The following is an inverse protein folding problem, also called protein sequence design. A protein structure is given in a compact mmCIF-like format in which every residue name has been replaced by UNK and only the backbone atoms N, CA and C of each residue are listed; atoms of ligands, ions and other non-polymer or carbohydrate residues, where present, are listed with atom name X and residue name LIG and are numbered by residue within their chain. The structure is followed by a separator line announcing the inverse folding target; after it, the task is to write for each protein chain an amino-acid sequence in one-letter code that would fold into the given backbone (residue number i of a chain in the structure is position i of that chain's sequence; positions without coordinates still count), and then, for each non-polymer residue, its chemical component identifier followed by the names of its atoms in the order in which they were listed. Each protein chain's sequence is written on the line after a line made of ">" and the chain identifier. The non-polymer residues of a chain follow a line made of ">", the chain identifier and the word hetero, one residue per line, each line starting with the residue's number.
data_IF_352008881980
#
_entry.id   IF_352008881980
#
_cell.length_a   1.000
_cell.length_b   1.000
_cell.length_c   1.000
_cell.angle_alpha   90.00
_cell.angle_beta   90.00
_cell.angle_gamma   90.00
#
_symmetry.space_group_name_H-M   'P 1'
#
loop_
_entity.id
_entity.type
_entity.pdbx_description
1 polymer ?
#
# COMPACT_ATOMS: atom_id res chain seq x y z
N UNK A 1 28.86 -7.60 -11.85
CA UNK A 1 28.25 -8.40 -11.53
C UNK A 1 26.76 -8.40 -10.99
N UNK A 2 26.16 -9.81 -11.31
CA UNK A 2 24.87 -9.68 -10.54
C UNK A 2 24.71 -10.51 -9.21
N UNK A 3 23.69 -9.80 -8.52
CA UNK A 3 23.89 -10.16 -7.19
C UNK A 3 22.63 -11.46 -7.19
N UNK A 4 22.69 -12.46 -6.35
CA UNK A 4 21.53 -13.33 -6.14
C UNK A 4 20.64 -12.76 -5.36
N UNK A 5 19.27 -12.54 -5.27
CA UNK A 5 18.42 -12.23 -4.82
C UNK A 5 16.75 -12.98 -4.15
N UNK A 6 16.50 -12.98 -3.26
CA UNK A 6 15.41 -14.52 -2.92
C UNK A 6 14.54 -12.94 -2.47
N UNK A 7 13.04 -13.90 -3.07
CA UNK A 7 11.66 -13.15 -2.74
C UNK A 7 10.67 -14.20 -1.66
N UNK A 8 10.52 -13.74 -0.62
CA UNK A 8 10.01 -14.81 0.30
C UNK A 8 8.43 -13.95 0.77
N UNK A 9 7.61 -14.65 0.14
CA UNK A 9 5.92 -14.05 0.33
C UNK A 9 5.04 -14.95 1.27
N UNK A 10 4.22 -14.37 2.05
CA UNK A 10 3.27 -15.54 3.09
C UNK A 10 1.56 -15.87 2.42
N UNK A 11 1.69 -14.73 0.99
CA UNK A 11 0.33 -14.97 -0.17
C UNK A 11 1.14 -15.49 -0.96
N UNK A 12 0.17 -15.63 -2.35
CA UNK A 12 0.18 -16.01 -3.49
C UNK A 12 0.41 -14.49 -4.17
N UNK A 13 1.92 -14.40 -5.06
CA UNK A 13 2.50 -13.46 -6.18
C UNK A 13 0.91 -12.76 -6.17
N UNK A 14 0.07 -13.35 -6.77
CA UNK A 14 -0.78 -12.51 -7.13
C UNK A 14 -1.96 -11.44 -6.28
N UNK A 15 -1.74 -11.78 -5.25
CA UNK A 15 -2.06 -10.92 -4.14
C UNK A 15 -1.79 -9.82 -4.04
N UNK A 16 -2.48 -8.09 -4.34
CA UNK A 16 -1.69 -7.09 -4.58
C UNK A 16 -1.22 -6.42 -3.81
N UNK A 17 -1.12 -7.07 -2.44
CA UNK A 17 0.31 -6.03 -1.63
C UNK A 17 1.73 -6.79 -1.80
N UNK A 18 1.57 -8.29 -2.21
CA UNK A 18 2.67 -8.58 -2.64
C UNK A 18 3.32 -9.01 -4.36
N UNK A 19 2.42 -8.67 -5.08
CA UNK A 19 2.35 -8.16 -6.24
C UNK A 19 3.19 -7.17 -6.44
N UNK A 20 3.73 -6.25 -5.54
CA UNK A 20 4.37 -5.08 -5.69
C UNK A 20 5.75 -5.44 -5.45
N UNK A 21 5.83 -6.35 -4.74
CA UNK A 21 7.35 -6.71 -4.34
C UNK A 21 8.06 -7.80 -5.24
N UNK A 22 6.98 -8.43 -6.17
CA UNK A 22 7.47 -9.51 -7.06
C UNK A 22 7.71 -8.82 -8.57
N UNK A 23 6.83 -8.05 -8.82
CA UNK A 23 7.17 -7.22 -10.07
C UNK A 23 8.29 -6.23 -9.99
N UNK A 24 8.24 -5.71 -8.85
CA UNK A 24 9.43 -4.84 -8.87
C UNK A 24 10.74 -5.69 -8.85
N UNK A 25 11.11 -6.62 -8.33
CA UNK A 25 11.89 -7.68 -8.47
C UNK A 25 12.07 -8.75 -9.78
N UNK A 26 11.26 -8.81 -10.32
CA UNK A 26 11.00 -9.25 -11.34
C UNK A 26 11.48 -8.79 -12.92
N UNK A 27 10.96 -7.71 -12.71
CA UNK A 27 11.39 -6.08 -13.38
C UNK A 27 13.01 -5.65 -13.64
N UNK A 28 13.63 -6.07 -12.51
CA UNK A 28 15.27 -5.83 -11.80
C UNK A 28 15.88 -7.09 -12.65
N UNK A 29 15.21 -8.08 -12.58
CA UNK A 29 15.87 -9.73 -12.89
C UNK A 29 15.62 -9.73 -14.57
N UNK A 30 14.71 -9.14 -15.32
CA UNK A 30 14.23 -8.88 -16.75
C UNK A 30 15.43 -7.71 -17.40
N UNK A 31 15.68 -6.90 -16.58
CA UNK A 31 16.85 -5.72 -16.83
C UNK A 31 18.37 -6.45 -16.67
N UNK A 32 18.37 -7.59 -16.21
CA UNK A 32 19.63 -8.08 -16.46
C UNK A 32 20.48 -7.83 -14.91
N UNK A 33 19.81 -7.01 -14.00
CA UNK A 33 20.73 -6.73 -13.02
C UNK A 33 20.99 -7.88 -11.42
N UNK A 34 19.52 -8.50 -11.94
CA UNK A 34 19.60 -9.27 -10.35
C UNK A 34 19.34 -10.95 -11.42
N UNK A 35 20.15 -12.31 -10.77
CA UNK A 35 19.67 -13.70 -10.40
C UNK A 35 18.40 -13.14 -9.16
N UNK A 36 17.31 -13.53 -9.76
CA UNK A 36 16.22 -13.73 -8.82
C UNK A 36 15.19 -15.13 -8.50
N UNK A 37 15.14 -15.44 -7.43
CA UNK A 37 14.33 -16.53 -7.07
C UNK A 37 13.52 -16.08 -5.88
N UNK A 38 12.47 -17.13 -5.82
CA UNK A 38 11.49 -16.52 -4.78
C UNK A 38 10.61 -17.92 -4.27
N UNK A 39 9.96 -18.22 -3.26
CA UNK A 39 9.00 -18.65 -2.73
C UNK A 39 7.82 -18.10 -2.39
N UNK A 40 6.70 -18.40 -2.71
CA UNK A 40 5.08 -18.20 -2.43
C UNK A 40 4.16 -18.74 -1.14
N UNK A 41 3.37 -17.82 -0.62
CA UNK A 41 2.43 -19.01 0.25
C UNK A 41 2.87 -19.72 1.16
N UNK A 42 4.36 -19.16 1.74
CA UNK A 42 5.03 -19.23 2.60
C UNK A 42 4.41 -19.32 4.32
N UNK A 43 3.95 -20.19 4.75
CA UNK A 43 3.42 -19.80 6.47
C UNK A 43 4.17 -19.16 7.44
N UNK A 44 3.87 -18.15 8.22
CA UNK A 44 4.79 -17.74 9.32
C UNK A 44 5.25 -18.74 10.02
N UNK A 45 4.47 -20.53 9.99
CA UNK A 45 5.42 -22.01 10.69
C UNK A 45 6.91 -21.85 9.76
N UNK A 46 6.43 -21.82 8.87
CA UNK A 46 8.01 -22.13 8.02
C UNK A 46 8.64 -21.20 7.46
N UNK A 47 8.41 -19.69 7.35
CA UNK A 47 9.19 -19.06 7.21
C UNK A 47 10.62 -18.69 7.52
N UNK A 48 11.06 -19.09 8.96
CA UNK A 48 12.40 -18.92 9.57
C UNK A 48 13.01 -20.03 8.48
N UNK A 49 12.31 -21.09 8.49
CA UNK A 49 13.09 -22.19 7.51
C UNK A 49 13.23 -21.94 6.11
N UNK A 50 12.45 -21.11 5.22
CA UNK A 50 12.94 -20.52 4.07
C UNK A 50 13.77 -19.33 4.11
N UNK A 51 13.83 -18.98 4.92
CA UNK A 51 14.99 -17.76 4.99
C UNK A 51 16.03 -17.96 5.36
N UNK A 52 16.32 -19.23 6.45
CA UNK A 52 17.34 -19.72 6.11
C UNK A 52 18.32 -20.89 5.27
N UNK A 53 17.19 -20.92 4.46
CA UNK A 53 17.61 -21.86 3.34
C UNK A 53 18.43 -21.17 2.13
N UNK A 54 17.57 -20.15 2.15
CA UNK A 54 17.76 -18.75 1.42
C UNK A 54 19.40 -18.17 1.51
N UNK A 55 19.70 -18.01 2.79
CA UNK A 55 20.27 -17.20 3.49
C UNK A 55 21.83 -18.14 3.19
N UNK A 56 21.59 -19.96 3.29
CA UNK A 56 22.94 -20.52 3.09
C UNK A 56 22.98 -20.69 1.36
N UNK A 57 22.52 -20.43 0.30
CA UNK A 57 22.12 -20.96 -0.70
C UNK A 57 23.04 -19.76 -1.74
N UNK A 58 23.70 -18.47 -0.54
CA UNK A 58 24.59 -17.44 -1.64
C UNK A 58 23.56 -16.53 -2.15
N UNK A 59 22.57 -16.15 -1.55
CA UNK A 59 21.65 -15.26 -1.73
C UNK A 59 22.66 -13.82 -1.08
N UNK A 60 22.45 -12.88 -1.66
CA UNK A 60 23.20 -11.34 -1.00
C UNK A 60 21.70 -10.95 -0.63
N UNK A 61 20.90 -10.60 -1.01
CA UNK A 61 19.75 -9.93 -0.70
C UNK A 61 18.74 -10.18 -0.56
N UNK A 62 17.52 -10.21 0.70
CA UNK A 62 16.63 -10.97 0.80
C UNK A 62 15.25 -10.04 1.12
N UNK A 63 14.51 -10.05 0.17
CA UNK A 63 13.26 -9.35 0.12
C UNK A 63 11.77 -9.65 0.62
N UNK A 64 11.13 -9.62 1.62
CA UNK A 64 10.12 -10.27 2.28
C UNK A 64 9.03 -9.94 2.86
N UNK A 65 8.53 -10.29 3.49
CA UNK A 65 7.21 -9.49 4.72
C UNK A 65 7.97 -9.95 6.38
N UNK A 66 7.93 -9.38 6.74
CA UNK A 66 8.58 -10.37 8.33
C UNK A 66 7.38 -9.68 9.67
N UNK A 67 5.75 -9.57 9.15
CA UNK A 67 4.76 -8.64 10.34
C UNK A 67 4.57 -10.11 11.14
N UNK A 68 4.77 -11.28 10.76
CA UNK A 68 4.31 -12.13 11.82
C UNK A 68 5.26 -12.89 12.47
N UNK A 69 6.74 -12.85 11.94
CA UNK A 69 7.69 -12.87 12.47
C UNK A 69 8.92 -12.06 12.35
N UNK A 70 8.91 -11.11 12.67
CA UNK A 70 9.70 -9.66 12.80
C UNK A 70 10.88 -10.05 13.69
N UNK A 71 10.52 -11.11 14.93
CA UNK A 71 11.99 -10.79 16.01
C UNK A 71 12.47 -12.20 15.12
N UNK A 72 11.73 -13.47 15.10
CA UNK A 72 12.57 -14.57 14.92
C UNK A 72 13.57 -13.83 13.30
N UNK A 73 12.68 -13.58 12.46
CA UNK A 73 13.68 -12.83 10.80
C UNK A 73 14.76 -11.89 11.84
N UNK A 74 14.82 -11.13 12.69
CA UNK A 74 15.97 -10.25 12.90
C UNK A 74 17.15 -11.23 14.04
N UNK A 75 16.62 -12.34 14.39
CA UNK A 75 17.57 -13.13 14.53
C UNK A 75 18.95 -14.08 13.57
N UNK A 76 17.61 -14.25 12.42
CA UNK A 76 18.70 -14.48 11.11
C UNK A 76 19.13 -14.13 10.72
N UNK A 77 19.08 -12.32 10.49
CA UNK A 77 20.06 -11.47 9.86
C UNK A 77 20.97 -11.23 10.98
N UNK A 78 21.20 -11.22 12.29
CA UNK A 78 21.89 -11.42 13.55
C UNK A 78 23.03 -12.79 12.71
N UNK A 79 22.31 -13.57 12.05
CA UNK A 79 23.29 -14.93 12.21
C UNK A 79 24.00 -15.01 10.78
N UNK A 80 23.58 -13.91 9.65
CA UNK A 80 24.02 -13.56 8.69
C UNK A 80 23.92 -11.99 8.08
N UNK A 81 25.18 -12.00 8.88
CA UNK A 81 25.79 -10.50 8.81
C UNK A 81 26.48 -9.57 7.35
N UNK A 82 26.67 -10.82 6.41
CA UNK A 82 27.06 -10.38 5.58
C UNK A 82 25.82 -10.12 4.65
N UNK A 83 24.54 -10.87 4.82
CA UNK A 83 23.46 -10.65 3.93
C UNK A 83 22.41 -9.28 4.30
N UNK A 84 21.76 -8.99 2.79
CA UNK A 84 21.19 -7.30 3.01
C UNK A 84 19.57 -8.49 3.18
N UNK A 85 18.75 -7.58 3.90
CA UNK A 85 17.52 -8.06 4.44
C UNK A 85 16.77 -6.80 4.27
N UNK A 86 15.56 -6.52 3.26
CA UNK A 86 14.72 -5.32 2.97
C UNK A 86 13.24 -6.51 3.58
N UNK A 87 12.85 -5.93 4.54
CA UNK A 87 11.75 -7.03 4.76
C UNK A 87 10.52 -6.09 5.29
N UNK A 88 9.21 -6.14 5.07
CA UNK A 88 8.19 -5.44 5.39
C UNK A 88 8.28 -5.76 7.08
N UNK A 89 8.70 -4.55 7.70
CA UNK A 89 7.91 -5.05 9.42
C UNK A 89 7.85 -3.34 9.98
N UNK A 90 6.65 -3.21 10.86
CA UNK A 90 6.62 -2.41 11.14
C UNK A 90 7.22 -1.67 12.19
N UNK A 91 8.49 -2.16 12.64
CA UNK A 91 9.45 -1.51 14.16
C UNK A 91 10.67 -1.17 13.01
N UNK A 92 11.58 -0.93 14.00
CA UNK A 92 12.57 0.14 13.33
C UNK A 92 13.72 -0.53 12.93
N UNK A 93 14.83 -0.46 12.04
CA UNK A 93 15.53 -1.53 11.34
C UNK A 93 16.59 -1.71 12.51
N UNK A 94 17.36 -2.73 11.89
CA UNK A 94 18.14 -3.83 12.86
C UNK A 94 19.37 -4.18 12.40
N UNK A 95 20.44 -4.25 13.64
CA UNK A 95 21.41 -4.41 13.02
C UNK A 95 22.14 -3.52 12.49
N UNK A 96 23.24 -4.21 11.46
CA UNK A 96 23.49 -3.36 9.91
C UNK A 96 23.24 -3.60 8.58
N UNK A 97 22.14 -4.69 8.57
CA UNK A 97 21.50 -5.46 7.55
C UNK A 97 20.33 -5.51 7.36
N UNK A 98 19.28 -5.63 8.80
CA UNK A 98 17.86 -5.59 8.53
C UNK A 98 17.50 -4.21 8.25
N UNK A 99 16.89 -3.79 7.20
CA UNK A 99 16.17 -2.27 6.53
C UNK A 99 14.75 -3.01 6.70
N UNK A 100 13.93 -2.01 6.86
CA UNK A 100 12.69 -2.18 6.89
C UNK A 100 11.99 -1.15 5.85
N UNK A 101 10.38 -1.48 5.78
CA UNK A 101 9.89 -0.86 4.58
C UNK A 101 8.00 -1.10 5.38
N UNK A 102 7.29 -0.28 5.15
CA UNK A 102 5.77 -0.62 4.97
C UNK A 102 4.81 0.48 3.53
N UNK A 103 3.76 0.45 3.40
CA UNK A 103 3.27 0.82 2.38
C UNK A 103 2.87 2.41 2.71
N UNK A 104 3.51 3.40 2.61
CA UNK A 104 3.29 4.64 2.85
C UNK A 104 2.40 5.71 1.95
N UNK A 105 1.67 4.84 1.19
CA UNK A 105 0.35 5.42 0.40
C UNK A 105 0.06 6.84 1.15
N UNK A 106 -0.48 7.10 2.48
CA UNK A 106 -1.29 8.23 2.96
C UNK A 106 -1.71 9.50 1.92
N UNK A 107 -0.22 9.80 1.37
CA UNK A 107 -0.54 11.06 0.65
C UNK A 107 -0.94 11.13 -0.51
N UNK A 108 -1.42 9.98 -1.26
CA UNK A 108 -2.18 9.96 -2.62
C UNK A 108 -3.53 9.71 -1.90
N UNK A 109 -3.53 8.99 -0.97
CA UNK A 109 -4.76 9.09 -0.51
C UNK A 109 -5.39 10.39 0.38
N UNK A 110 -4.92 11.31 0.79
CA UNK A 110 -5.14 12.67 0.98
C UNK A 110 -5.89 13.24 0.09
N UNK A 111 -5.13 13.29 -1.43
CA UNK A 111 -5.32 13.74 -2.54
C UNK A 111 -6.99 13.13 -3.14
N UNK A 112 -6.64 11.61 -2.57
CA UNK A 112 -8.16 11.00 -3.56
C UNK A 112 -9.33 11.47 -2.24
N UNK A 113 -8.83 11.57 -1.02
CA UNK A 113 -10.00 12.58 0.03
C UNK A 113 -10.63 13.80 0.19
N UNK A 114 -10.09 14.59 -1.44
CA UNK A 114 -9.91 16.10 -1.64
C UNK A 114 -11.06 15.62 -2.78
N UNK A 115 -10.90 14.74 -3.35
CA UNK A 115 -11.48 14.74 -4.68
C UNK A 115 -12.97 13.67 -4.48
N UNK A 116 -12.88 12.54 -3.60
CA UNK A 116 -14.08 12.72 -2.82
C UNK A 116 -14.94 13.29 -1.83
N UNK A 117 -14.79 14.45 -1.37
CA UNK A 117 -15.36 15.53 -0.80
C UNK A 117 -16.07 16.15 -1.72
N UNK A 118 -15.19 16.40 -2.97
CA UNK A 118 -16.01 17.34 -3.81
C UNK A 118 -17.27 16.84 -4.89
N UNK A 119 -17.02 15.24 -4.44
CA UNK A 119 -18.11 13.98 -5.45
C UNK A 119 -19.19 13.81 -4.60
N UNK A 120 -18.94 14.11 -3.44
CA UNK A 120 -20.30 13.37 -2.40
C UNK A 120 -21.52 14.21 -2.32
N UNK A 121 -22.11 13.60 -2.80
CA UNK A 121 -23.79 14.70 -2.74
C UNK A 121 -24.27 14.36 -1.37
N UNK A 122 -24.24 13.15 -0.86
CA UNK A 122 -25.04 13.09 0.84
C UNK A 122 -24.06 13.49 1.81
N UNK A 123 -23.13 14.32 1.73
CA UNK A 123 -22.06 14.35 2.67
C UNK A 123 -21.61 13.00 3.50
N UNK A 124 -21.48 12.13 2.96
CA UNK A 124 -21.38 10.55 3.76
C UNK A 124 -20.44 9.86 2.85
N UNK A 125 -19.51 9.44 3.62
CA UNK A 125 -18.48 8.39 3.28
C UNK A 125 -18.12 7.33 3.82
N UNK A 126 -18.05 6.34 3.16
CA UNK A 126 -17.60 4.80 3.56
C UNK A 126 -16.22 4.54 3.01
N UNK A 127 -16.07 3.56 4.64
CA UNK A 127 -14.38 2.82 4.38
C UNK A 127 -14.51 1.26 5.02
N UNK A 128 -14.44 0.46 4.08
CA UNK A 128 -14.21 -1.27 4.67
C UNK A 128 -12.35 -1.56 4.58
N UNK A 129 -11.82 -1.76 5.88
CA UNK A 129 -11.09 -1.96 6.25
C UNK A 129 -10.28 -3.41 6.44
N UNK A 130 -9.97 -3.86 6.42
CA UNK A 130 -8.98 -5.73 7.03
C UNK A 130 -9.07 -5.58 8.40
N UNK A 131 -8.04 -4.96 8.95
CA UNK A 131 -7.85 -4.87 10.64
C UNK A 131 -7.66 -3.54 10.79
N UNK A 132 -8.07 -2.86 11.87
CA UNK A 132 -7.73 -1.80 12.32
C UNK A 132 -5.77 -1.34 12.81
N UNK A 133 -4.99 -1.83 11.92
CA UNK A 133 -3.78 -1.40 12.30
C UNK A 133 -3.06 -0.60 11.79
N UNK A 134 -2.26 -0.33 12.26
CA UNK A 134 -1.14 1.33 11.58
C UNK A 134 -1.19 1.92 10.19
N UNK A 135 -0.97 0.40 9.50
CA UNK A 135 -0.95 0.69 7.99
C UNK A 135 -1.72 1.00 7.15
N UNK A 136 -3.32 0.45 7.99
CA UNK A 136 -4.69 1.01 6.92
C UNK A 136 -4.77 1.96 7.97
N UNK A 137 -4.73 2.44 9.37
CA UNK A 137 -5.75 3.54 10.26
C UNK A 137 -4.66 4.84 9.15
N UNK A 138 -3.43 4.73 8.85
CA UNK A 138 -3.04 5.91 8.55
C UNK A 138 -3.74 6.01 6.82
N UNK A 139 -3.85 5.36 6.12
CA UNK A 139 -4.57 5.32 4.95
C UNK A 139 -6.14 5.92 5.03
N UNK A 140 -6.54 5.97 5.65
CA UNK A 140 -8.36 6.21 6.66
C UNK A 140 -7.93 7.53 7.09
N UNK A 141 -7.45 8.02 7.98
CA UNK A 141 -7.13 9.06 8.58
C UNK A 141 -7.03 10.28 7.06
N UNK A 142 -5.95 10.22 6.43
CA UNK A 142 -5.39 10.73 5.54
C UNK A 142 -6.61 11.21 4.56
N UNK A 143 -7.40 10.11 3.62
CA UNK A 143 -8.77 9.83 3.34
C UNK A 143 -10.00 11.30 3.89
N UNK A 144 -9.89 10.95 5.14
CA UNK A 144 -10.62 11.45 6.24
C UNK A 144 -10.44 13.07 6.23
N UNK A 145 -9.56 13.02 6.07
CA UNK A 145 -9.03 14.55 6.07
C UNK A 145 -8.54 15.84 5.27
N UNK A 146 -8.07 14.67 4.25
CA UNK A 146 -8.66 15.38 2.70
C UNK A 146 -10.02 15.62 2.56
N UNK A 147 -10.93 14.80 2.86
CA UNK A 147 -12.27 15.11 2.45
C UNK A 147 -12.58 16.11 3.46
N UNK A 148 -12.65 16.38 5.02
CA UNK A 148 -12.80 17.29 5.45
C UNK A 148 -12.12 18.73 5.27
N UNK A 149 -11.06 19.04 4.08
CA UNK A 149 -10.30 19.77 3.58
C UNK A 149 -10.93 20.72 3.25
N UNK A 150 -11.84 20.08 2.66
CA UNK A 150 -12.72 20.46 1.01
C UNK A 150 -14.22 21.10 1.82
N UNK A 151 -14.73 19.95 3.06
CA UNK A 151 -15.93 20.19 3.32
C UNK A 151 -16.17 19.62 4.46
N UNK A 152 -15.99 19.92 6.06
CA UNK A 152 -16.48 20.09 7.06
C UNK A 152 -17.26 19.47 7.87
N UNK A 153 -18.54 19.20 6.92
CA UNK A 153 -19.69 18.16 7.24
C UNK A 153 -19.75 17.15 6.47
N UNK A 154 -18.68 16.87 5.89
CA UNK A 154 -18.76 15.22 5.91
C UNK A 154 -18.68 14.39 6.94
N UNK A 155 -19.59 13.20 6.63
CA UNK A 155 -19.46 12.03 8.29
C UNK A 155 -18.96 10.67 7.37
N UNK A 156 -18.52 9.88 8.42
CA UNK A 156 -17.54 8.91 7.87
C UNK A 156 -18.03 7.71 8.62
N UNK A 157 -18.84 6.70 7.88
CA UNK A 157 -18.42 5.25 8.43
C UNK A 157 -16.80 4.39 8.26
N UNK A 158 -16.51 3.62 9.27
CA UNK A 158 -15.55 3.00 9.06
C UNK A 158 -15.37 1.46 9.79
N UNK A 159 -15.84 0.62 9.16
CA UNK A 159 -16.27 -0.78 9.29
C UNK A 159 -14.17 -1.47 9.41
N UNK A 160 -13.92 -2.81 10.06
CA UNK A 160 -12.92 -3.54 9.93
C UNK A 160 -13.65 -5.11 10.10
N UNK A 161 -13.24 -5.85 9.00
CA UNK A 161 -13.72 -7.01 8.26
C UNK A 161 -13.44 -8.15 9.67
N UNK A 162 -12.27 -8.20 9.93
CA UNK A 162 -11.49 -8.83 10.80
C UNK A 162 -10.70 -10.14 9.53
N UNK A 163 -10.64 -9.58 8.63
CA UNK A 163 -9.81 -10.48 7.30
C UNK A 163 -9.17 -9.45 6.86
N UNK A 164 -7.90 -10.13 6.12
CA UNK A 164 -7.27 -10.01 4.88
C UNK A 164 -8.17 -10.43 3.20
N UNK A 165 -9.06 -11.25 3.34
CA UNK A 165 -9.26 -11.71 2.00
C UNK A 165 -10.65 -12.67 2.22
N UNK A 166 -11.66 -11.25 2.63
CA UNK A 166 -12.65 -12.25 2.45
C UNK A 166 -14.34 -11.49 1.78
N UNK A 167 -14.29 -11.28 0.25
CA UNK A 167 -14.98 -10.40 -0.88
C UNK A 167 -16.50 -10.66 -0.56
N UNK A 168 -17.09 -11.19 0.15
CA UNK A 168 -18.58 -11.49 0.78
C UNK A 168 -18.24 -10.96 1.90
N UNK A 169 -17.97 -10.38 2.72
CA UNK A 169 -17.77 -10.01 3.68
C UNK A 169 -17.68 -8.43 3.71
N UNK A 170 -16.71 -8.37 2.84
CA UNK A 170 -16.50 -6.97 2.49
C UNK A 170 -17.39 -6.15 1.94
N UNK A 171 -18.10 -6.81 0.87
CA UNK A 171 -18.80 -6.42 0.37
C UNK A 171 -20.18 -6.34 0.85
N UNK A 172 -20.88 -7.27 1.90
CA UNK A 172 -21.75 -6.71 2.80
C UNK A 172 -21.38 -5.43 3.75
N UNK A 173 -20.25 -5.88 4.50
CA UNK A 173 -20.05 -4.38 5.13
C UNK A 173 -19.87 -3.18 4.36
N UNK A 174 -19.62 -3.08 2.88
CA UNK A 174 -19.86 -1.57 2.20
C UNK A 174 -21.24 -1.57 1.81
N UNK A 175 -22.27 -2.76 1.80
CA UNK A 175 -23.48 -2.35 1.33
C UNK A 175 -24.09 -1.80 2.54
N UNK A 176 -24.29 -2.41 3.75
CA UNK A 176 -24.67 -1.70 5.29
C UNK A 176 -24.33 0.01 5.39
N UNK A 177 -22.85 0.48 4.57
CA UNK A 177 -22.92 1.41 4.91
C UNK A 177 -23.70 2.25 3.66
N UNK A 178 -23.94 1.93 2.60
CA UNK A 178 -24.67 2.27 1.70
C UNK A 178 -25.99 2.37 1.76
N UNK A 179 -26.90 1.75 2.93
CA UNK A 179 -28.16 1.76 3.44
C UNK A 179 -27.62 2.96 4.68
N UNK A 180 -26.77 3.26 5.15
CA UNK A 180 -26.65 3.94 5.92
C UNK A 180 -26.35 5.59 5.32
N UNK A 181 -26.41 5.25 4.07
CA UNK A 181 -26.92 6.80 3.41
C UNK A 181 -25.03 7.41 2.51
N UNK A 182 -24.76 6.35 2.63
CA UNK A 182 -22.89 6.44 2.15
C UNK A 182 -23.04 6.46 0.71
N UNK A 183 -22.33 7.77 0.47
CA UNK A 183 -22.27 7.58 -1.28
C UNK A 183 -21.22 7.73 -2.26
N UNK A 184 -20.15 7.63 -1.35
CA UNK A 184 -18.51 7.18 -1.75
C UNK A 184 -18.06 6.48 -0.87
N UNK A 185 -17.12 5.55 -1.43
CA UNK A 185 -16.45 4.46 -0.67
C UNK A 185 -14.93 4.31 -1.00
N UNK A 186 -13.71 4.34 0.20
CA UNK A 186 -12.80 3.86 0.04
C UNK A 186 -12.89 2.50 0.29
N UNK A 187 -12.22 1.63 -0.56
CA UNK A 187 -12.13 0.19 -1.31
C UNK A 187 -10.87 -0.45 -1.19
N UNK A 188 -10.32 -0.60 0.55
CA UNK A 188 -9.10 -1.14 0.87
C UNK A 188 -9.56 -2.74 0.64
N UNK A 189 -10.53 -3.04 0.55
CA UNK A 189 -10.96 -4.21 0.76
C UNK A 189 -11.34 -4.87 -0.53
N UNK A 190 -10.79 -6.15 -1.35
CA UNK A 190 -12.14 -6.78 -2.10
C UNK A 190 -13.30 -7.32 -1.98
N UNK A 191 -13.81 -6.91 -3.00
CA UNK A 191 -15.48 -6.89 -2.32
C UNK A 191 -16.51 -5.25 -2.61
N UNK A 192 -15.49 -4.44 -1.84
CA UNK A 192 -16.17 -2.85 -1.76
C UNK A 192 -16.36 -2.38 -3.12
N UNK A 193 -15.74 -2.45 -3.66
CA UNK A 193 -15.97 -2.37 -5.30
C UNK A 193 -17.09 -2.77 -5.96
N UNK A 194 -17.73 -3.93 -6.33
CA UNK A 194 -18.76 -4.87 -6.41
C UNK A 194 -20.41 -4.40 -5.62
N UNK A 195 -20.07 -4.21 -4.40
CA UNK A 195 -21.02 -3.31 -4.17
C UNK A 195 -21.38 -2.15 -4.07
N UNK A 196 -20.41 -1.15 -4.48
CA UNK A 196 -20.34 -0.15 -4.88
C UNK A 196 -20.88 0.31 -6.47
N UNK A 197 -20.33 -1.09 -7.43
CA UNK A 197 -20.88 -0.91 -8.72
C UNK A 197 -22.60 -1.25 -8.48
N UNK A 198 -23.11 -2.36 -7.65
CA UNK A 198 -24.65 -2.76 -7.29
C UNK A 198 -25.77 -2.04 -7.16
N UNK A 199 -25.03 -0.99 -6.11
CA UNK A 199 -25.08 0.83 -5.94
C UNK A 199 -25.48 1.42 -6.66
N UNK A 200 -24.59 1.37 -7.79
CA UNK A 200 -24.49 2.89 -8.13
C UNK A 200 -23.97 3.74 -7.28
N UNK A 201 -23.28 3.19 -6.63
CA UNK A 201 -22.17 4.55 -6.37
C UNK A 201 -20.58 4.57 -7.01
N UNK A 202 -19.61 5.37 -6.34
CA UNK A 202 -18.04 5.60 -6.60
C UNK A 202 -17.51 5.44 -5.85
N UNK A 203 -16.47 4.92 -6.02
CA UNK A 203 -15.51 4.05 -4.92
C UNK A 203 -13.94 5.14 -5.67
N UNK A 204 -12.96 4.31 -4.38
CA UNK A 204 -11.45 5.17 -4.69
C UNK A 204 -10.68 4.39 -4.42
N UNK A 205 -9.63 4.00 -4.95
CA UNK A 205 -9.16 2.65 -4.91
C UNK A 205 -7.91 1.93 -4.18
N UNK A 206 -7.13 1.24 -3.49
CA UNK A 206 -6.10 0.86 -2.50
C UNK A 206 -4.98 0.40 -3.41
N UNK A 207 -3.87 0.54 -3.24
CA UNK A 207 -2.58 -0.74 -3.45
C UNK A 207 -1.91 -0.29 -5.44
N UNK A 208 -3.21 -1.08 -5.71
CA UNK A 208 -3.80 -1.05 -7.52
C UNK A 208 -4.48 0.09 -8.12
N UNK A 209 -4.09 -0.07 -9.51
CA UNK A 209 -5.30 0.47 -10.07
C UNK A 209 -6.28 -0.90 -10.36
N UNK A 210 -7.63 -0.41 -9.20
CA UNK A 210 -8.53 -0.93 -9.16
C UNK A 210 -10.17 -0.47 -10.30
N UNK A 211 -9.61 -0.14 -10.76
CA UNK A 211 -10.17 0.96 -12.38
C UNK A 211 -9.95 -0.68 -13.17
N UNK A 212 -8.92 -1.11 -13.32
CA UNK A 212 -8.23 -1.73 -14.67
C UNK A 212 -8.17 -3.14 -14.16
N UNK A 213 -7.42 -3.42 -12.87
CA UNK A 213 -7.27 -4.72 -12.27
C UNK A 213 -8.03 -5.27 -11.25
N UNK A 214 -9.42 -4.90 -11.29
CA UNK A 214 -10.33 -5.31 -9.98
C UNK A 214 -11.50 -5.01 -10.51
N UNK A 215 -11.77 -4.70 -12.17
CA UNK A 215 -13.25 -4.33 -12.48
C UNK A 215 -13.69 -2.95 -12.36
N UNK A 216 -12.82 -2.03 -11.98
CA UNK A 216 -13.61 -0.62 -11.31
C UNK A 216 -13.79 0.03 -12.33
N UNK A 217 -14.13 -0.09 -13.78
CA UNK A 217 -14.56 0.77 -14.75
C UNK A 217 -16.06 1.32 -14.09
N UNK A 218 -16.14 2.78 -14.72
CA UNK A 218 -17.54 3.32 -14.40
C UNK A 218 -17.70 3.82 -12.71
N UNK A 219 -17.08 2.95 -11.91
CA UNK A 219 -17.09 2.68 -10.37
C UNK A 219 -15.98 3.15 -9.62
N UNK A 220 -14.31 3.34 -9.90
CA UNK A 220 -13.27 3.52 -8.91
C UNK A 220 -12.73 4.78 -10.08
N UNK A 221 -12.82 5.97 -9.28
CA UNK A 221 -12.95 7.08 -9.88
C UNK A 221 -11.08 6.93 -10.29
N UNK A 222 -10.24 7.25 -8.82
CA UNK A 222 -8.50 6.87 -9.33
C UNK A 222 -8.64 6.14 -8.09
N UNK A 223 -6.75 5.30 -7.99
CA UNK A 223 -6.57 4.55 -7.06
C UNK A 223 -5.07 4.85 -6.50
N UNK A 224 -5.33 5.12 -4.76
CA UNK A 224 -3.90 5.09 -4.56
C UNK A 224 -2.63 4.11 -4.84
N UNK A 225 -1.82 4.21 -5.35
CA UNK A 225 -0.51 3.17 -6.22
C UNK A 225 0.31 3.30 -5.17
N UNK A 226 0.97 1.90 -5.12
CA UNK A 226 1.77 1.28 -4.58
C UNK A 226 3.02 1.23 -5.16
N UNK A 227 4.53 1.69 -5.68
CA UNK A 227 5.43 1.22 -6.06
C UNK A 227 6.18 0.75 -4.98
N UNK A 228 6.99 -0.41 -5.55
CA UNK A 228 8.07 -0.81 -4.55
C UNK A 228 9.60 -0.88 -5.74
N UNK A 229 9.76 -0.43 -6.77
CA UNK A 229 10.38 -0.57 -8.44
C UNK A 229 11.90 0.47 -7.68
N UNK A 230 11.31 1.85 -6.87
CA UNK A 230 12.57 2.56 -6.36
C UNK A 230 12.96 2.19 -4.81
N UNK A 231 12.14 1.53 -4.14
CA UNK A 231 12.65 1.01 -2.88
C UNK A 231 13.97 -0.40 -3.13
N UNK A 232 13.24 -1.10 -3.92
CA UNK A 232 14.26 -2.30 -4.15
C UNK A 232 15.03 -1.94 -5.14
N UNK A 233 15.24 -1.10 -6.26
CA UNK A 233 16.42 -0.67 -7.10
C UNK A 233 17.39 0.04 -5.78
N UNK A 234 17.08 0.64 -5.24
CA UNK A 234 18.12 1.02 -4.07
C UNK A 234 18.48 -0.18 -3.44
N UNK A 235 17.72 -0.70 -2.45
CA UNK A 235 18.25 -1.83 -2.23
C UNK A 235 19.67 -2.67 -2.74
N UNK A 236 19.10 -3.11 -4.35
CA UNK A 236 20.24 -3.72 -5.02
C UNK A 236 21.40 -2.47 -5.02
N UNK A 237 20.94 -1.52 -5.32
CA UNK A 237 22.37 -0.77 -5.73
C UNK A 237 23.29 -0.81 -4.61
N UNK A 238 22.88 -0.36 -3.43
CA UNK A 238 23.57 -0.71 -1.84
C UNK A 238 24.26 -2.18 -1.66
N UNK A 239 23.58 -3.15 -1.99
CA UNK A 239 24.07 -4.49 -2.21
C UNK A 239 25.47 -5.29 -2.70
N UNK A 240 24.73 -4.59 -4.42
CA UNK A 240 25.86 -4.26 -5.34
C UNK A 240 27.40 -3.86 -4.95
N UNK A 241 26.93 -2.65 -3.99
CA UNK A 241 28.39 -2.03 -3.96
C UNK A 241 28.77 -2.09 -2.35
N UNK A 242 28.17 -2.86 -1.81
CA UNK A 242 28.88 -3.06 -0.40
C UNK A 242 28.31 -2.12 0.75
N UNK A 243 27.61 -1.51 0.19
CA UNK A 243 27.25 -0.16 0.95
C UNK A 243 25.57 -0.29 1.85
N UNK A 244 25.32 -1.46 1.74
CA UNK A 244 24.13 -1.48 2.29
C UNK A 244 23.78 -1.28 3.41
N UNK A 245 23.44 -0.54 4.38
CA UNK A 245 22.99 -0.42 6.05
C UNK A 245 21.25 -0.72 6.17
N UNK A 246 21.12 -0.99 7.61
CA UNK A 246 20.00 -1.24 8.05
C UNK A 246 19.46 0.54 7.87
N UNK A 247 18.64 0.41 7.53
CA UNK A 247 17.78 1.90 7.13
C UNK A 247 15.99 1.65 7.17
N UNK A 248 15.60 2.61 7.38
CA UNK A 248 14.28 2.84 6.81
C UNK A 248 13.67 3.76 5.81
N UNK A 249 12.91 2.42 5.15
CA UNK A 249 12.65 3.12 3.79
C UNK A 249 11.14 3.57 3.41
N UNK A 250 10.94 3.66 4.49
CA UNK A 250 9.24 4.50 4.39
C UNK A 250 9.11 5.93 3.46
N UNK A 251 9.92 6.34 3.80
CA UNK A 251 10.07 7.10 2.73
C UNK A 251 10.32 6.78 0.91
N UNK A 252 10.84 6.12 0.65
CA UNK A 252 10.91 5.34 -0.57
C UNK A 252 9.36 5.02 -0.93
N UNK A 253 8.38 4.36 -0.27
CA UNK A 253 7.33 4.50 -0.66
C UNK A 253 6.15 5.31 -0.45
N UNK A 254 7.05 6.49 -0.55
CA UNK A 254 6.36 7.99 -0.53
C UNK A 254 6.14 8.89 -2.11
N UNK A 255 5.43 9.59 -2.46
CA UNK A 255 5.39 9.94 -3.68
C UNK A 255 6.42 11.08 -3.88
N UNK A 256 7.48 11.32 -3.43
CA UNK A 256 8.76 12.03 -3.36
C UNK A 256 9.87 10.51 -4.04
N UNK A 257 9.70 9.72 -3.86
CA UNK A 257 10.64 9.24 -4.04
C UNK A 257 9.96 8.06 -4.88
N UNK A 258 8.44 8.51 -6.16
CA UNK A 258 7.56 7.33 -6.21
C UNK A 258 7.27 6.19 -6.08
N UNK A 259 7.04 6.00 -4.66
CA UNK A 259 6.61 4.66 -4.17
C UNK A 259 5.51 5.11 -4.24
N UNK A 260 4.59 5.87 -4.14
CA UNK A 260 3.56 6.08 -3.98
C UNK A 260 2.51 7.26 -5.09
N UNK A 261 1.83 6.74 -6.12
CA UNK A 261 1.05 7.56 -7.06
C UNK A 261 -0.40 7.81 -7.09
N UNK A 262 -1.57 8.41 -7.49
CA UNK A 262 -2.51 8.89 -8.19
C UNK A 262 -2.68 7.71 -8.96
N UNK A 263 -3.82 6.52 -9.59
CA UNK A 263 -4.28 5.91 -11.31
C UNK A 263 -4.22 7.08 -12.03
N UNK A 264 -4.41 7.04 -13.15
CA UNK A 264 -5.25 7.87 -14.20
C UNK A 264 -7.17 7.65 -13.39
N UNK A 265 -7.82 9.33 -14.04
CA UNK A 265 -8.86 9.15 -13.70
C UNK A 265 -9.41 8.27 -14.67
N UNK A 266 -9.22 7.86 -15.77
CA UNK A 266 -10.05 7.31 -16.86
C UNK A 266 -11.30 8.00 -17.21
N UNK A 267 -12.55 7.10 -17.37
CA UNK A 267 -13.49 7.53 -17.46
C UNK A 267 -14.39 8.69 -17.00
N UNK A 268 -13.60 8.66 -15.41
CA UNK A 268 -14.08 10.04 -14.95
C UNK A 268 -13.19 11.74 -15.30
N UNK A 269 -12.27 11.43 -15.69
CA UNK A 269 -11.26 12.49 -16.46
C UNK A 269 -12.44 13.85 -16.38
N UNK A 270 -13.43 13.56 -17.33
CA UNK A 270 -15.04 14.19 -17.65
C UNK A 270 -15.29 14.73 -16.68
N UNK A 271 -16.02 14.48 -15.55
CA UNK A 271 -16.82 14.35 -14.18
C UNK A 271 -15.90 15.04 -13.34
N UNK A 272 -14.79 15.15 -12.60
CA UNK A 272 -14.56 16.06 -11.79
C UNK A 272 -14.49 16.92 -12.60
N UNK A 273 -14.75 18.38 -11.68
CA UNK A 273 -14.14 19.53 -12.48
C UNK A 273 -12.80 19.95 -12.54
N UNK A 274 -12.57 20.65 -13.34
CA UNK A 274 -11.33 21.20 -13.40
C UNK A 274 -10.22 21.70 -12.55
N UNK A 275 -11.30 22.57 -11.80
CA UNK A 275 -10.62 23.44 -10.56
C UNK A 275 -10.11 22.52 -9.54
N UNK A 276 -10.98 21.19 -9.23
CA UNK A 276 -10.51 20.15 -8.36
C UNK A 276 -9.44 19.67 -9.13
N UNK A 277 -9.19 18.65 -10.12
CA UNK A 277 -7.92 18.36 -11.13
C UNK A 277 -7.17 19.39 -10.73
N UNK A 278 -6.95 20.94 -10.34
CA UNK A 278 -5.81 21.92 -10.73
C UNK A 278 -5.26 21.77 -9.11
N UNK A 279 -6.14 21.53 -8.29
CA UNK A 279 -6.04 21.50 -6.87
C UNK A 279 -5.00 20.36 -6.68
N UNK A 280 -5.74 19.29 -6.76
CA UNK A 280 -4.95 17.73 -6.46
C UNK A 280 -3.89 17.71 -7.07
N UNK A 281 -3.22 18.72 -8.53
CA UNK A 281 -1.73 18.96 -9.16
C UNK A 281 -1.23 19.87 -8.35
N UNK A 282 -1.49 20.42 -7.84
CA UNK A 282 -0.82 21.77 -7.42
C UNK A 282 -0.29 21.08 -5.74
N UNK A 283 -1.23 20.40 -5.23
CA UNK A 283 -1.00 19.92 -3.79
C UNK A 283 -0.07 18.78 -4.49
N UNK A 284 0.05 17.62 -5.35
CA UNK A 284 0.73 17.05 -5.04
C UNK A 284 1.92 17.31 -5.44
N UNK A 285 2.42 17.93 -6.19
CA UNK A 285 3.80 18.88 -6.25
C UNK A 285 4.24 18.99 -5.19
N UNK A 286 3.50 19.78 -4.23
CA UNK A 286 3.76 20.35 -2.86
C UNK A 286 3.84 19.53 -1.97
N UNK A 287 3.26 18.40 -1.87
CA UNK A 287 3.71 17.10 -1.16
C UNK A 287 5.35 16.89 -1.48
N UNK A 288 5.50 16.52 -2.97
CA UNK A 288 6.57 15.94 -3.53
C UNK A 288 7.88 16.89 -3.12
N UNK A 289 7.52 18.44 -3.16
CA UNK A 289 8.93 19.06 -2.47
C UNK A 289 8.81 18.94 -0.93
N UNK A 290 7.69 18.58 0.07
CA UNK A 290 7.77 19.02 1.01
C UNK A 290 6.93 20.70 1.64
N UNK A 291 6.92 20.99 0.81
CA UNK A 291 6.27 22.50 1.00
C UNK A 291 4.72 21.97 1.87
N UNK A 292 3.70 20.45 1.88
CA UNK A 292 2.85 20.34 2.66
C UNK A 292 2.66 18.89 3.10
N UNK A 293 2.93 18.86 3.95
CA UNK A 293 3.23 17.23 4.46
C UNK A 293 1.54 16.55 5.13
N UNK A 294 1.48 15.58 4.88
CA UNK A 294 0.17 14.40 5.00
C UNK A 294 0.37 14.16 6.56
N UNK A 295 -0.59 14.67 7.54
CA UNK A 295 -0.30 13.74 8.78
C UNK A 295 -0.15 12.14 8.55
N UNK A 296 0.36 11.71 9.28
CA UNK A 296 0.32 10.16 9.61
C UNK A 296 -0.26 9.62 10.92
N UNK A 297 -1.38 9.25 11.02
CA UNK A 297 -2.30 9.09 11.95
C UNK A 297 -2.16 7.43 12.35
N UNK A 298 -1.82 6.49 13.21
CA UNK A 298 -1.67 5.17 13.19
C UNK A 298 -3.20 4.72 14.09
N UNK A 299 -3.48 5.55 14.43
CA UNK A 299 -4.88 4.99 15.60
C UNK A 299 -6.09 4.48 15.01
N UNK A 300 -6.54 4.03 15.39
CA UNK A 300 -7.92 3.31 14.67
C UNK A 300 -8.76 3.97 14.87
N UNK A 301 -9.28 5.05 12.78
CA UNK A 301 -10.71 5.60 12.74
C UNK A 301 -11.46 5.34 13.40
N UNK A 302 -12.59 6.25 13.90
CA UNK A 302 -13.52 5.94 14.22
C UNK A 302 -14.97 6.34 13.30
N UNK A 303 -16.02 5.82 12.96
CA UNK A 303 -17.08 6.43 12.47
C UNK A 303 -17.87 7.59 12.89
N UNK A 304 -17.87 8.30 12.52
CA UNK A 304 -19.30 9.66 12.95
C UNK A 304 -20.65 10.25 12.49
N UNK A 305 -21.21 8.69 12.40
CA UNK A 305 -22.59 8.89 12.47
C UNK A 305 -22.94 7.52 12.88
#
# INVERSE_FOLDING_TARGET
>A
QKIKVAGIYTQPIQQKWDARLHLALDAAAKRGEIEYVFSEKVSNTDYVRVLREYCASGIQLVVGEAFGISKEARKVADDYPEIAFLMGDPFKPHGNNFSVFDNYIHEPCYLMGIIAGNMTKANKIGMVGGYPIGEVNRLFHAFMNGALSVNDGIKFKVTFIGSWYDPPKAKEAAMAQVEAGVDVMYAERAGVVDACREKGIIAFGNVNDMNKEEDGTGVVVTSALWHMESAIDHAIERTKNGTFSAEEYHNWTMMAKGGATLAPYYEFEGKIPDSVKGQVADLSKKIMSGKFVVEINDNEPKSTF
#
